data_IF_063372077576
#
_entry.id   IF_063372077576
#
_cell.length_a   1.000
_cell.length_b   1.000
_cell.length_c   1.000
_cell.angle_alpha   90.00
_cell.angle_beta   90.00
_cell.angle_gamma   90.00
#
_symmetry.space_group_name_H-M   'P 1'
#
loop_
_entity.id
_entity.type
_entity.pdbx_description
1 polymer ?
#
# COMPACT_ATOMS: atom_id res chain seq x y z
N UNK A 1 -7.45 3.77 -6.38
CA UNK A 1 -7.89 2.45 -5.95
C UNK A 1 -6.61 1.41 -6.83
N UNK A 2 -6.72 1.77 -8.21
CA UNK A 2 -5.93 0.89 -8.77
C UNK A 2 -4.18 1.75 -8.77
N UNK A 3 -4.29 2.39 -8.15
CA UNK A 3 -2.41 2.66 -8.03
C UNK A 3 -1.91 1.75 -6.58
N UNK A 4 -2.49 2.06 -5.18
CA UNK A 4 -1.95 1.16 -4.56
C UNK A 4 -1.96 -0.21 -4.35
N UNK A 5 -2.64 -0.89 -5.15
CA UNK A 5 -2.82 -2.11 -6.38
C UNK A 5 -1.57 -2.64 -6.99
N UNK A 6 -1.26 -1.55 -7.20
CA UNK A 6 -0.15 -1.12 -8.38
C UNK A 6 1.42 -1.26 -7.63
N UNK A 7 1.42 -0.70 -6.51
CA UNK A 7 2.45 -0.75 -5.33
C UNK A 7 2.86 0.94 -5.76
N UNK A 8 1.72 1.80 -6.69
CA UNK A 8 1.87 3.20 -6.65
C UNK A 8 0.95 3.96 -5.27
N UNK A 9 2.12 4.83 -4.75
CA UNK A 9 1.40 5.63 -3.71
C UNK A 9 0.67 7.04 -3.82
N UNK A 10 -0.37 7.02 -3.99
CA UNK A 10 -0.83 8.21 -4.19
C UNK A 10 -1.03 9.19 -2.98
N UNK A 11 0.19 10.68 -3.28
CA UNK A 11 -0.23 11.53 -1.99
C UNK A 11 -0.74 12.52 -2.63
N UNK A 12 -1.66 13.26 -1.69
CA UNK A 12 -2.61 14.38 -1.65
C UNK A 12 -1.72 15.39 -0.78
N UNK A 13 -1.90 16.62 -1.22
CA UNK A 13 -1.40 17.76 -0.85
C UNK A 13 -2.46 18.68 -1.18
N UNK A 14 -1.75 20.00 -0.12
CA UNK A 14 -2.31 21.62 -0.75
C UNK A 14 -1.79 21.77 -2.49
N UNK A 15 -2.64 22.74 -3.08
CA UNK A 15 -2.02 22.89 -4.48
C UNK A 15 -1.05 23.94 -4.28
N UNK A 16 -0.88 24.44 -3.18
CA UNK A 16 -0.06 25.62 -2.77
C UNK A 16 1.46 24.60 -2.67
N UNK A 17 1.50 23.77 -2.12
CA UNK A 17 2.48 22.62 -1.46
C UNK A 17 3.14 22.05 -2.77
N UNK A 18 2.03 21.43 -3.54
CA UNK A 18 2.41 21.33 -5.10
C UNK A 18 3.44 21.88 -5.66
N UNK A 19 2.89 22.83 -5.71
CA UNK A 19 3.71 24.33 -6.85
C UNK A 19 4.61 24.69 -6.00
N UNK A 20 5.37 24.67 -4.78
CA UNK A 20 6.61 24.51 -4.21
C UNK A 20 7.06 23.79 -4.19
N UNK A 21 7.08 22.03 -4.31
CA UNK A 21 7.59 21.18 -4.67
C UNK A 21 8.14 21.00 -5.47
N UNK A 22 6.98 21.47 -7.24
CA UNK A 22 7.44 20.99 -8.08
C UNK A 22 8.80 22.37 -8.94
N UNK A 23 8.59 23.76 -7.74
CA UNK A 23 9.71 24.52 -8.25
C UNK A 23 10.97 24.24 -7.62
N UNK A 24 10.94 23.79 -6.78
CA UNK A 24 12.17 22.75 -5.96
C UNK A 24 12.91 21.67 -6.81
N UNK A 25 11.43 21.10 -7.50
CA UNK A 25 12.44 20.39 -8.32
C UNK A 25 13.21 20.39 -9.55
N UNK A 26 12.97 21.97 -10.21
CA UNK A 26 13.38 22.67 -10.79
C UNK A 26 14.84 22.84 -10.39
N UNK A 27 14.65 23.43 -9.02
CA UNK A 27 16.12 23.83 -8.65
C UNK A 27 17.26 22.93 -7.76
N UNK A 28 16.18 21.56 -7.61
CA UNK A 28 16.98 20.42 -7.55
C UNK A 28 18.25 19.75 -8.53
N UNK A 29 18.41 20.22 -9.37
CA UNK A 29 19.43 19.84 -10.02
C UNK A 29 19.33 18.57 -10.48
N UNK A 30 18.39 17.87 -10.88
CA UNK A 30 18.64 16.24 -10.16
C UNK A 30 18.29 15.73 -9.43
N UNK A 31 18.71 16.22 -8.13
CA UNK A 31 18.51 15.65 -7.47
C UNK A 31 17.20 15.22 -6.51
N UNK A 32 16.95 13.43 -6.22
CA UNK A 32 15.97 12.89 -5.79
C UNK A 32 15.10 13.75 -4.82
N UNK A 33 13.59 13.59 -4.86
CA UNK A 33 13.29 13.57 -3.22
C UNK A 33 12.92 12.07 -2.63
N UNK A 34 12.85 11.50 -1.35
CA UNK A 34 12.79 10.69 -0.46
C UNK A 34 11.44 10.58 0.04
N UNK A 35 10.41 9.56 -0.28
CA UNK A 35 9.24 8.98 0.55
C UNK A 35 9.85 8.50 1.68
N UNK A 36 9.13 8.68 3.17
CA UNK A 36 9.75 8.44 4.34
C UNK A 36 7.83 8.06 4.38
N UNK A 37 7.80 6.40 4.00
CA UNK A 37 6.59 6.25 4.60
C UNK A 37 5.97 5.55 5.75
N UNK A 38 7.00 5.29 6.41
CA UNK A 38 7.05 5.04 7.81
C UNK A 38 5.98 6.79 8.65
N UNK A 39 7.31 7.64 8.36
CA UNK A 39 6.88 9.01 9.43
C UNK A 39 5.79 9.65 8.09
N UNK A 40 5.18 9.19 7.31
CA UNK A 40 4.65 10.03 6.18
C UNK A 40 5.24 11.19 5.90
N UNK A 41 6.47 11.66 5.47
CA UNK A 41 7.06 12.76 5.19
C UNK A 41 8.04 12.63 3.79
N UNK A 42 7.74 13.78 3.28
CA UNK A 42 8.45 13.99 1.97
C UNK A 42 10.07 14.77 2.33
N UNK A 43 10.75 14.03 1.88
CA UNK A 43 12.23 14.85 2.35
C UNK A 43 12.68 15.40 1.41
N UNK A 44 12.78 16.51 1.74
CA UNK A 44 13.23 17.58 0.16
C UNK A 44 15.08 17.27 -0.14
N UNK A 45 14.86 17.27 -1.58
CA UNK A 45 16.55 17.76 -2.03
C UNK A 45 17.87 18.78 -1.70
N UNK A 46 17.19 19.54 -0.89
CA UNK A 46 17.56 21.36 -0.72
C UNK A 46 17.83 20.89 1.25
N UNK A 47 17.57 20.30 1.44
CA UNK A 47 17.98 19.88 3.01
C UNK A 47 16.63 20.87 3.52
N UNK A 48 15.55 21.20 2.95
CA UNK A 48 14.26 22.14 3.38
C UNK A 48 13.62 20.67 4.24
N UNK A 49 12.48 21.76 5.47
CA UNK A 49 12.22 20.86 6.45
C UNK A 49 11.13 19.72 5.72
N UNK A 50 11.06 18.63 5.90
CA UNK A 50 10.11 17.70 5.43
C UNK A 50 8.94 18.01 5.44
N UNK A 51 8.23 17.68 3.89
CA UNK A 51 6.33 17.81 4.05
C UNK A 51 5.79 16.87 4.32
N UNK A 52 4.49 17.00 5.37
CA UNK A 52 3.86 15.68 5.86
C UNK A 52 2.51 15.47 5.16
N UNK A 53 2.54 14.09 4.99
CA UNK A 53 1.37 13.88 4.23
C UNK A 53 0.53 12.80 4.95
N UNK A 54 -0.57 12.52 4.60
CA UNK A 54 -1.38 11.44 4.81
C UNK A 54 -1.75 10.62 3.72
N UNK A 55 -1.73 8.81 4.60
CA UNK A 55 -2.35 8.21 4.04
C UNK A 55 -3.16 6.97 4.38
N UNK A 56 -4.58 6.27 4.21
CA UNK A 56 -5.01 5.72 4.80
C UNK A 56 -4.08 4.44 5.66
N UNK A 57 -3.99 4.42 6.97
CA UNK A 57 -3.15 3.41 7.66
C UNK A 57 -3.64 2.00 6.86
N UNK A 58 -4.31 1.44 6.76
CA UNK A 58 -4.06 -0.16 6.06
C UNK A 58 -3.56 0.11 4.81
N UNK A 59 -3.80 1.17 4.06
CA UNK A 59 -2.96 1.42 2.60
C UNK A 59 -1.35 1.42 2.71
N UNK A 60 -1.19 2.23 3.85
CA UNK A 60 0.07 2.73 4.19
C UNK A 60 0.73 0.78 4.56
N UNK A 61 0.18 -0.07 5.49
CA UNK A 61 0.80 -1.12 6.17
C UNK A 61 0.85 -1.84 4.52
N UNK A 62 -0.20 -1.68 3.56
CA UNK A 62 -0.24 -2.58 2.52
C UNK A 62 0.98 -2.36 1.90
N UNK A 63 1.66 -1.47 1.36
CA UNK A 63 2.73 -0.58 1.01
C UNK A 63 4.07 -1.04 1.41
N UNK A 64 3.95 -0.80 2.74
CA UNK A 64 4.91 -1.29 3.72
C UNK A 64 5.46 -2.75 3.70
N UNK A 65 4.36 -3.66 3.70
CA UNK A 65 4.53 -5.12 3.61
C UNK A 65 4.50 -5.92 2.36
N UNK A 66 4.16 -4.56 1.42
CA UNK A 66 4.59 -5.55 -0.18
C UNK A 66 2.97 -6.27 -0.36
N UNK A 67 2.07 -5.70 0.74
CA UNK A 67 0.51 -6.94 0.30
C UNK A 67 0.07 -6.06 -0.45
N UNK A 68 -0.34 -6.84 -1.19
CA UNK A 68 -1.60 -7.05 -2.37
C UNK A 68 -3.13 -6.94 -2.14
N UNK A 69 -4.09 -7.27 -2.55
CA UNK A 69 -5.26 -8.39 -2.34
C UNK A 69 -5.44 -10.00 -2.33
N UNK A 70 -3.97 -10.43 -2.64
CA UNK A 70 -3.96 -11.53 -2.39
C UNK A 70 -3.15 -12.01 -1.44
N UNK A 71 -2.25 -11.01 -0.64
CA UNK A 71 -1.70 -11.18 0.39
C UNK A 71 -2.37 -10.62 1.32
N UNK A 72 -3.40 -10.15 1.40
CA UNK A 72 -4.18 -9.50 2.18
C UNK A 72 -5.45 -11.23 2.66
N UNK A 73 -5.85 -11.76 1.17
CA UNK A 73 -6.89 -12.98 1.79
C UNK A 73 -5.80 -14.12 2.17
N UNK A 74 -4.15 -14.11 2.14
CA UNK A 74 -3.22 -15.25 2.62
C UNK A 74 -3.18 -14.81 4.10
N UNK A 75 -3.46 -13.75 4.11
CA UNK A 75 -3.52 -13.62 6.51
C UNK A 75 -4.91 -14.05 6.88
N UNK A 76 -5.76 -14.96 6.26
CA UNK A 76 -7.07 -15.23 6.14
C UNK A 76 -6.89 -16.86 6.25
N UNK A 77 -5.81 -17.23 5.83
CA UNK A 77 -5.25 -18.71 5.04
C UNK A 77 -6.01 -19.57 6.35
N UNK A 78 -6.09 -19.68 7.81
CA UNK A 78 -6.65 -20.17 8.86
C UNK A 78 -7.98 -20.07 8.85
N UNK A 79 -8.29 -19.37 8.13
CA UNK A 79 -9.91 -18.96 8.26
C UNK A 79 -10.40 -19.88 6.97
N UNK A 80 -10.13 -19.65 6.14
CA UNK A 80 -10.25 -20.41 4.68
C UNK A 80 -10.19 -22.06 5.29
N UNK A 81 -9.08 -22.38 5.63
CA UNK A 81 -8.82 -23.55 5.81
C UNK A 81 -10.04 -24.15 6.90
N UNK A 82 -10.09 -23.47 8.10
CA UNK A 82 -11.55 -24.18 9.54
C UNK A 82 -12.45 -23.76 8.60
N UNK A 83 -13.05 -22.82 7.58
CA UNK A 83 -14.12 -23.18 6.69
C UNK A 83 -14.27 -24.07 5.30
N UNK A 84 -12.98 -24.61 5.16
CA UNK A 84 -13.01 -25.36 4.07
C UNK A 84 -13.16 -26.98 4.86
N UNK A 85 -12.55 -27.45 6.00
CA UNK A 85 -12.37 -28.49 6.93
C UNK A 85 -13.63 -28.73 7.18
N UNK A 86 -14.43 -27.45 7.86
CA UNK A 86 -16.30 -27.66 8.20
C UNK A 86 -16.73 -27.63 6.75
N UNK A 87 -16.85 -26.97 5.78
CA UNK A 87 -17.17 -27.62 4.57
C UNK A 87 -17.15 -29.32 4.08
N UNK A 88 -16.04 -29.72 3.97
CA UNK A 88 -15.92 -31.11 3.96
C UNK A 88 -16.31 -32.10 4.55
N UNK A 89 -16.62 -31.34 5.90
CA UNK A 89 -17.63 -32.43 6.95
C UNK A 89 -18.79 -32.45 6.89
N UNK A 90 -19.73 -30.72 6.36
CA UNK A 90 -20.87 -31.24 6.37
C UNK A 90 -21.88 -30.68 4.90
N UNK A 91 -20.57 -31.05 4.08
CA UNK A 91 -20.87 -31.27 1.97
C UNK A 91 -19.83 -32.33 1.74
N UNK A 92 -19.57 -33.08 1.91
CA UNK A 92 -18.55 -34.21 1.71
C UNK A 92 -19.05 -34.65 0.50
N UNK A 93 -19.57 -34.52 -0.54
CA UNK A 93 -20.17 -34.62 -2.18
C UNK A 93 -19.75 -33.05 -2.40
N UNK A 94 -19.55 -32.07 -2.37
CA UNK A 94 -18.29 -31.17 -3.05
C UNK A 94 -17.03 -31.61 -3.52
N UNK A 95 -16.19 -32.54 -2.40
CA UNK A 95 -15.05 -32.74 -2.30
C UNK A 95 -14.79 -34.03 -3.03
N UNK A 96 -15.73 -34.98 -3.77
CA UNK A 96 -15.74 -36.58 -3.95
C UNK A 96 -14.73 -36.52 -5.14
N UNK A 97 -13.65 -37.29 -5.35
CA UNK A 97 -13.41 -37.38 -6.81
C UNK A 97 -13.95 -38.15 -7.54
N UNK A 98 -13.72 -37.11 -8.61
CA UNK A 98 -14.28 -37.94 -10.13
C UNK A 98 -13.74 -39.24 -9.96
N UNK A 99 -14.48 -40.38 -10.45
CA UNK A 99 -14.59 -41.81 -10.42
C UNK A 99 -13.17 -42.24 -10.92
#
# INVERSE_FOLDING_TARGET
>A
NNCFKNGVLPVVLPKETVDMLMREADEAGGRPFTIDLEKQEILRPTGNAPVPFEVDPFRRQCLLEGLDDIGLTMQKSTAIDGFEDGQKMREPWLYGTAA
#
